data_IF_881880526012
#
_entry.id   IF_881880526012
#
_cell.length_a   1.000
_cell.length_b   1.000
_cell.length_c   1.000
_cell.angle_alpha   90.00
_cell.angle_beta   90.00
_cell.angle_gamma   90.00
#
_symmetry.space_group_name_H-M   'P 1'
#
loop_
_entity.id
_entity.type
_entity.pdbx_description
1 polymer ?
#
# COMPACT_ATOMS: atom_id res chain seq x y z
N UNK A 1 18.79 -14.00 -0.85
CA UNK A 1 17.82 -14.31 0.06
C UNK A 1 17.61 -13.17 0.94
N UNK A 2 16.79 -12.23 0.65
CA UNK A 2 16.44 -10.73 1.42
C UNK A 2 15.43 -11.35 2.73
N UNK A 3 15.99 -11.33 3.54
CA UNK A 3 15.12 -11.74 4.92
C UNK A 3 14.25 -10.00 4.97
N UNK A 4 13.29 -9.91 5.02
CA UNK A 4 12.54 -8.94 5.02
C UNK A 4 12.29 -9.16 6.93
N UNK A 5 13.73 -7.95 7.68
CA UNK A 5 12.83 -8.11 9.09
C UNK A 5 11.65 -7.11 9.02
N UNK A 6 10.97 -7.92 10.24
CA UNK A 6 10.04 -7.06 10.33
C UNK A 6 10.15 -5.96 11.45
N UNK A 7 10.16 -4.96 10.82
CA UNK A 7 10.66 -3.07 11.71
C UNK A 7 9.12 -3.65 12.40
N UNK A 8 9.04 -3.77 13.74
CA UNK A 8 7.90 -3.93 14.65
C UNK A 8 7.94 -2.56 15.56
N UNK A 9 8.42 -1.55 14.95
CA UNK A 9 8.12 -0.01 15.52
C UNK A 9 7.36 1.23 14.37
N UNK A 10 7.07 1.72 15.06
CA UNK A 10 6.20 2.73 14.70
C UNK A 10 7.01 4.10 14.60
N UNK A 11 7.79 3.92 13.00
CA UNK A 11 9.17 5.19 12.54
C UNK A 11 8.19 6.41 12.47
N UNK A 12 6.83 6.67 12.75
CA UNK A 12 6.15 7.71 12.51
C UNK A 12 5.83 8.68 13.73
N UNK A 13 6.01 7.65 15.00
CA UNK A 13 5.76 7.82 16.01
C UNK A 13 7.08 8.95 16.51
N UNK A 14 8.31 8.32 16.29
CA UNK A 14 9.60 9.25 16.53
C UNK A 14 9.70 9.92 15.82
N UNK A 15 9.41 10.65 15.05
CA UNK A 15 9.52 11.52 13.73
C UNK A 15 8.76 12.70 14.45
N UNK A 16 7.81 12.99 14.97
CA UNK A 16 6.71 13.63 15.83
C UNK A 16 6.06 14.40 14.90
N UNK A 17 5.08 13.31 13.97
CA UNK A 17 4.57 14.35 13.00
C UNK A 17 2.93 14.25 13.46
N UNK A 18 1.92 14.92 13.74
CA UNK A 18 0.53 14.69 14.29
C UNK A 18 -0.28 13.68 13.76
N UNK A 19 0.01 13.63 12.90
CA UNK A 19 -0.79 12.35 11.92
C UNK A 19 -0.02 11.05 12.07
N UNK A 20 0.94 10.47 12.91
CA UNK A 20 1.74 9.96 12.73
C UNK A 20 1.01 7.80 13.00
N UNK A 21 -0.08 8.13 13.59
CA UNK A 21 -0.64 6.67 13.40
C UNK A 21 -1.66 6.78 11.95
N UNK A 22 -1.88 7.58 11.57
CA UNK A 22 -2.43 7.48 10.13
C UNK A 22 -1.31 7.54 8.99
N UNK A 23 0.03 7.77 9.25
CA UNK A 23 1.06 7.67 7.99
C UNK A 23 1.46 5.72 8.57
N UNK A 24 1.26 5.40 9.62
CA UNK A 24 2.06 3.66 9.77
C UNK A 24 0.69 2.77 9.37
N UNK A 25 -0.62 3.32 9.25
CA UNK A 25 -1.70 2.41 9.05
C UNK A 25 -1.77 3.05 7.61
N UNK A 26 -1.61 4.21 6.38
CA UNK A 26 -1.21 4.12 5.22
C UNK A 26 -0.33 3.22 4.86
N UNK A 27 0.88 3.18 5.33
CA UNK A 27 2.09 2.41 4.93
C UNK A 27 1.57 1.21 5.51
N UNK A 28 1.14 0.62 6.16
CA UNK A 28 0.75 -0.68 6.35
C UNK A 28 0.05 -1.18 5.17
N UNK A 29 -1.40 -0.61 4.71
CA UNK A 29 -1.85 -0.53 3.54
C UNK A 29 -1.17 -0.81 2.28
N UNK A 30 -0.40 0.03 1.84
CA UNK A 30 1.02 0.15 1.06
C UNK A 30 1.69 -0.97 1.03
N UNK A 31 2.37 -1.46 2.25
CA UNK A 31 2.98 -2.35 2.48
C UNK A 31 2.59 -3.99 1.54
N UNK A 32 1.36 -4.17 2.55
CA UNK A 32 0.25 -5.35 1.96
C UNK A 32 0.34 -5.24 0.30
N UNK A 33 -0.23 -4.28 -0.38
CA UNK A 33 -0.61 -3.97 -1.46
C UNK A 33 0.55 -4.48 -2.45
N UNK A 34 1.56 -3.83 -1.92
CA UNK A 34 2.98 -3.85 -2.81
C UNK A 34 2.98 -5.35 -2.64
N UNK A 35 3.16 -6.13 -1.45
CA UNK A 35 3.26 -7.66 -1.13
C UNK A 35 2.25 -8.45 -2.35
N UNK A 36 0.72 -8.14 -2.01
CA UNK A 36 0.07 -8.88 -3.08
C UNK A 36 0.13 -8.96 -4.54
N UNK A 37 0.40 -7.61 -4.74
CA UNK A 37 0.75 -7.17 -6.08
C UNK A 37 2.27 -8.40 -6.64
N UNK A 38 3.38 -8.21 -5.93
CA UNK A 38 4.09 -9.03 -6.07
C UNK A 38 4.48 -10.73 -5.99
N UNK A 39 3.44 -10.77 -4.96
CA UNK A 39 3.26 -12.14 -4.59
C UNK A 39 1.78 -13.11 -5.50
N UNK A 40 1.58 -12.19 -6.64
CA UNK A 40 -0.03 -12.47 -7.82
C UNK A 40 1.12 -12.56 -9.09
N UNK A 41 0.20 -13.21 -10.21
CA UNK A 41 0.67 -13.02 -11.31
C UNK A 41 0.60 -11.80 -12.12
N UNK A 42 -0.47 -10.74 -11.50
CA UNK A 42 -1.24 -9.51 -12.22
C UNK A 42 -0.17 -8.20 -11.75
N UNK A 43 0.01 -7.99 -13.20
CA UNK A 43 1.18 -6.78 -13.34
C UNK A 43 0.46 -5.30 -12.64
N UNK A 44 1.54 -4.62 -12.55
CA UNK A 44 0.55 -3.40 -11.91
C UNK A 44 0.18 -2.33 -12.93
N UNK A 45 0.27 -1.85 -14.56
CA UNK A 45 -0.64 -1.72 -15.03
C UNK A 45 -2.08 -2.06 -15.04
N UNK A 46 -1.93 -3.56 -14.62
CA UNK A 46 -3.09 -3.98 -14.78
C UNK A 46 -4.32 -3.94 -13.60
N UNK A 47 -3.38 -3.73 -12.30
CA UNK A 47 -3.96 -3.13 -11.37
C UNK A 47 -4.24 -1.95 -11.30
N UNK A 48 -4.02 -1.08 -11.61
CA UNK A 48 -4.20 0.76 -12.13
C UNK A 48 -5.08 0.69 -12.74
N UNK A 49 -5.04 -0.03 -13.91
CA UNK A 49 -6.36 -0.24 -14.53
C UNK A 49 -7.94 -0.63 -13.80
N UNK A 50 -7.76 -1.62 -12.95
CA UNK A 50 -9.05 -2.17 -12.32
C UNK A 50 -9.16 -0.92 -10.79
N UNK A 51 -8.36 -0.52 -10.68
CA UNK A 51 -8.51 0.40 -9.38
C UNK A 51 -8.85 2.31 -10.01
N UNK A 52 -8.87 2.14 -11.50
CA UNK A 52 -9.43 3.30 -11.94
C UNK A 52 -8.26 4.68 -11.92
N UNK A 53 -6.95 3.90 -11.67
CA UNK A 53 -5.73 5.11 -11.22
C UNK A 53 -5.00 5.13 -12.21
N UNK A 54 -4.29 6.28 -12.29
CA UNK A 54 -3.03 5.95 -13.72
C UNK A 54 -2.43 5.16 -12.91
N UNK A 55 -1.23 4.39 -13.74
CA UNK A 55 -0.01 3.32 -13.35
C UNK A 55 0.63 4.60 -12.36
N UNK A 56 0.94 5.87 -12.82
CA UNK A 56 2.01 7.00 -12.19
C UNK A 56 1.38 6.74 -10.48
N UNK A 57 0.30 6.86 -10.29
CA UNK A 57 -0.44 7.05 -9.05
C UNK A 57 -0.20 5.54 -8.60
N UNK A 58 -0.20 4.75 -9.06
CA UNK A 58 -0.40 3.64 -8.02
C UNK A 58 1.32 3.51 -7.73
N UNK A 59 2.21 3.82 -8.80
CA UNK A 59 3.74 3.78 -8.49
C UNK A 59 4.34 4.98 -7.77
N UNK A 60 3.38 5.73 -7.58
CA UNK A 60 3.71 6.51 -6.65
C UNK A 60 3.25 6.56 -4.57
N UNK A 61 2.33 5.56 -4.86
CA UNK A 61 1.91 5.40 -3.47
C UNK A 61 2.50 4.01 -3.08
N UNK A 62 2.63 2.96 -4.12
CA UNK A 62 4.06 2.11 -3.40
C UNK A 62 4.67 2.76 -3.16
N UNK A 63 5.84 3.65 -3.61
CA UNK A 63 6.90 4.35 -3.50
C UNK A 63 6.54 5.09 -2.30
N UNK A 64 5.96 5.28 -1.24
CA UNK A 64 5.77 6.31 0.12
C UNK A 64 4.88 7.54 -0.40
N UNK A 65 4.56 7.90 -0.86
CA UNK A 65 3.98 9.36 -1.95
C UNK A 65 2.28 8.77 -1.57
N UNK A 66 1.86 8.69 -0.46
CA UNK A 66 0.51 8.60 -0.14
C UNK A 66 0.06 9.76 0.87
N UNK A 67 0.93 10.72 1.27
CA UNK A 67 0.84 11.46 2.16
C UNK A 67 -0.92 12.06 2.03
N UNK A 68 -1.04 12.87 0.86
CA UNK A 68 -1.92 13.47 0.52
C UNK A 68 -3.82 12.91 0.54
N UNK A 69 -3.51 11.55 0.61
CA UNK A 69 -4.66 10.33 0.02
C UNK A 69 -5.20 9.72 1.28
N UNK A 70 -6.35 10.00 1.69
CA UNK A 70 -6.66 9.83 2.87
C UNK A 70 -7.00 7.81 3.51
N UNK A 71 -6.63 7.66 4.40
CA UNK A 71 -6.52 6.28 5.15
C UNK A 71 -7.58 5.53 4.68
N UNK A 72 -9.10 5.51 4.37
CA UNK A 72 -9.98 5.18 4.04
C UNK A 72 -9.61 4.88 2.66
N UNK A 73 -8.97 5.44 1.35
CA UNK A 73 -8.90 5.13 0.27
C UNK A 73 -7.76 4.33 0.07
N UNK A 74 -6.93 4.51 1.13
CA UNK A 74 -5.76 2.80 1.21
C UNK A 74 -6.64 1.47 1.49
N UNK A 75 -7.39 1.82 2.46
CA UNK A 75 -8.14 0.54 2.19
C UNK A 75 -9.10 0.25 1.26
N UNK A 76 -9.55 0.78 0.49
CA UNK A 76 -10.83 0.69 0.10
C UNK A 76 -9.31 0.31 -1.43
N UNK A 77 -8.31 0.98 -1.66
CA UNK A 77 -7.34 0.26 -2.73
C UNK A 77 -6.77 -1.16 -2.24
N UNK A 78 -6.28 -1.58 -0.81
CA UNK A 78 -6.25 -2.86 -0.97
C UNK A 78 -7.32 -3.99 -0.86
N UNK A 79 -8.19 -3.58 -0.34
CA UNK A 79 -9.39 -4.40 -0.74
C UNK A 79 -9.66 -5.06 -2.16
N UNK A 80 -9.83 -3.92 -3.26
CA UNK A 80 -9.92 -4.16 -4.74
C UNK A 80 -8.39 -4.91 -4.92
N UNK A 81 -7.25 -4.39 -4.45
CA UNK A 81 -6.30 -5.17 -4.73
C UNK A 81 -6.44 -6.90 -4.81
N UNK A 82 -7.03 -7.00 -3.24
CA UNK A 82 -6.88 -8.62 -2.81
C UNK A 82 -7.79 -9.03 -4.41
N UNK A 83 -8.82 -8.69 -4.67
CA UNK A 83 -10.09 -9.28 -5.41
C UNK A 83 -9.70 -9.26 -6.67
N UNK A 84 -8.54 -8.24 -7.29
CA UNK A 84 -8.06 -8.66 -8.42
C UNK A 84 -6.69 -9.44 -8.66
N UNK A 85 -6.22 -10.09 -7.28
CA UNK A 85 -5.37 -11.15 -7.11
C UNK A 85 -5.78 -12.32 -6.55
N UNK A 86 -7.04 -12.10 -6.47
CA UNK A 86 -7.62 -13.98 -6.40
C UNK A 86 -7.12 -13.97 -4.62
N UNK A 87 -6.60 -13.50 -3.78
CA UNK A 87 -6.01 -13.35 -2.46
C UNK A 87 -7.18 -13.17 -1.60
N UNK A 88 -7.69 -14.01 -1.02
CA UNK A 88 -8.42 -13.84 0.46
C UNK A 88 -8.06 -13.18 1.15
N UNK A 89 -9.22 -11.74 1.79
CA UNK A 89 -8.72 -10.97 2.99
C UNK A 89 -8.07 -11.07 3.84
#
# INVERSE_FOLDING_TARGET
MSEIEESVGNVYQDLGLENANDMLTKSSYVAKMALLIETSDVSEPEVAEKLELSLEKLQEILRGQFRDEPVHAMADYLEKISEITGSPP
#
